data_IF_658786526194
#
_entry.id   IF_658786526194
#
_cell.length_a   1.000
_cell.length_b   1.000
_cell.length_c   1.000
_cell.angle_alpha   90.00
_cell.angle_beta   90.00
_cell.angle_gamma   90.00
#
_symmetry.space_group_name_H-M   'P 1'
#
loop_
_entity.id
_entity.type
_entity.pdbx_description
1 polymer ?
#
# COMPACT_ATOMS: atom_id res chain seq x y z
N UNK A 1 -23.06 15.12 17.36
CA UNK A 1 -21.98 16.40 15.92
C UNK A 1 -20.75 15.90 16.13
N UNK A 2 -20.34 15.86 17.38
CA UNK A 2 -18.84 15.57 17.94
C UNK A 2 -18.61 14.11 16.66
N UNK A 3 -19.34 13.17 16.67
CA UNK A 3 -19.00 11.97 15.72
C UNK A 3 -18.87 12.39 14.14
N UNK A 4 -19.26 13.16 13.44
CA UNK A 4 -19.54 13.44 12.27
C UNK A 4 -18.36 14.83 11.95
N UNK A 5 -17.35 15.23 13.10
CA UNK A 5 -16.40 16.05 12.94
C UNK A 5 -15.09 14.97 13.14
N UNK A 6 -15.78 13.66 13.87
CA UNK A 6 -14.79 12.65 13.83
C UNK A 6 -14.27 11.69 12.87
N UNK A 7 -15.40 11.70 12.09
CA UNK A 7 -15.26 10.67 11.22
C UNK A 7 -15.15 12.01 9.73
N UNK A 8 -14.98 12.90 9.98
CA UNK A 8 -14.69 13.95 8.77
C UNK A 8 -12.80 14.24 8.69
N UNK A 9 -12.64 14.47 10.03
CA UNK A 9 -10.89 14.14 10.12
C UNK A 9 -10.24 13.12 10.00
N UNK A 10 -11.23 11.92 10.56
CA UNK A 10 -10.65 10.67 9.78
C UNK A 10 -10.67 10.33 8.36
N UNK A 11 -11.29 10.81 7.54
CA UNK A 11 -11.66 10.76 6.42
C UNK A 11 -10.25 11.32 5.57
N UNK A 12 -9.98 12.59 6.09
CA UNK A 12 -8.58 13.77 5.52
C UNK A 12 -7.70 12.97 5.90
N UNK A 13 -7.46 12.67 6.90
CA UNK A 13 -6.44 11.97 7.56
C UNK A 13 -5.42 10.69 6.56
N UNK A 14 -6.95 9.44 6.15
CA UNK A 14 -6.62 8.47 5.39
C UNK A 14 -6.36 8.63 4.08
N UNK A 15 -7.01 10.36 3.34
CA UNK A 15 -6.74 10.29 2.40
C UNK A 15 -5.65 11.00 2.02
N UNK A 16 -5.27 11.96 2.80
CA UNK A 16 -3.41 12.56 3.11
C UNK A 16 -2.86 11.34 3.16
N UNK A 17 -2.47 10.56 3.60
CA UNK A 17 -1.74 9.19 3.94
C UNK A 17 -1.52 8.45 2.63
N UNK A 18 -2.68 8.00 1.80
CA UNK A 18 -2.88 7.75 0.64
C UNK A 18 -2.29 8.15 -0.72
N UNK A 19 -2.53 9.62 -0.36
CA UNK A 19 -1.89 10.70 -1.10
C UNK A 19 -0.32 10.84 -1.31
N UNK A 20 0.11 10.77 0.18
CA UNK A 20 1.54 10.96 0.63
C UNK A 20 1.99 9.59 -0.58
N UNK A 21 1.59 8.07 -0.18
CA UNK A 21 1.60 6.58 -0.73
C UNK A 21 1.75 7.10 -2.06
N UNK A 22 0.95 7.56 -3.09
CA UNK A 22 0.92 7.71 -4.34
C UNK A 22 2.13 8.78 -4.89
N UNK A 23 2.38 9.90 -4.05
CA UNK A 23 3.36 10.29 -4.62
C UNK A 23 5.08 9.98 -4.44
N UNK A 24 5.07 8.67 -3.73
CA UNK A 24 6.01 8.03 -3.62
C UNK A 24 6.21 7.16 -4.53
N UNK A 25 5.35 6.20 -5.03
CA UNK A 25 5.20 5.61 -6.15
C UNK A 25 5.65 6.21 -7.41
N UNK A 26 5.22 7.33 -7.68
CA UNK A 26 5.16 8.27 -8.63
C UNK A 26 6.85 8.72 -8.48
N UNK A 27 7.50 8.99 -7.65
CA UNK A 27 8.54 9.48 -7.22
C UNK A 27 9.67 8.20 -7.70
N UNK A 28 9.15 7.19 -7.18
CA UNK A 28 9.53 5.62 -7.77
C UNK A 28 10.05 5.74 -8.93
N UNK A 29 8.55 5.69 -9.43
CA UNK A 29 8.39 5.43 -11.32
C UNK A 29 9.15 6.61 -12.16
N UNK A 30 9.48 7.77 -11.63
CA UNK A 30 10.59 8.98 -12.14
C UNK A 30 11.87 9.03 -12.24
N UNK A 31 12.37 8.55 -10.91
CA UNK A 31 13.72 7.95 -10.35
C UNK A 31 14.30 6.53 -11.49
N UNK A 32 13.13 5.76 -11.77
CA UNK A 32 13.45 4.68 -12.60
C UNK A 32 12.97 4.33 -13.94
N UNK A 33 13.01 5.55 -14.56
CA UNK A 33 11.89 5.90 -15.72
C UNK A 33 13.00 5.36 -16.58
N UNK A 34 14.49 5.94 -16.43
CA UNK A 34 15.55 5.37 -17.73
C UNK A 34 16.33 4.55 -17.58
N UNK A 35 15.68 3.40 -16.81
CA UNK A 35 15.78 1.96 -16.49
C UNK A 35 15.31 0.94 -17.32
N UNK A 36 16.45 0.60 -18.05
CA UNK A 36 15.76 -0.63 -19.12
C UNK A 36 14.91 -1.21 -18.74
N UNK A 37 13.89 -1.78 -18.92
CA UNK A 37 12.69 -2.60 -19.18
C UNK A 37 11.69 -2.37 -17.48
N UNK A 38 12.28 -1.51 -17.04
CA UNK A 38 11.11 -0.85 -15.68
C UNK A 38 9.86 -0.70 -16.30
N UNK A 39 8.83 -0.91 -15.32
CA UNK A 39 7.18 -0.87 -15.86
C UNK A 39 6.91 -0.21 -14.85
N UNK A 40 6.24 0.71 -15.05
CA UNK A 40 6.02 1.88 -13.92
C UNK A 40 4.53 1.13 -12.99
N UNK A 41 4.13 1.59 -12.02
CA UNK A 41 3.30 1.06 -10.85
C UNK A 41 2.15 2.70 -10.68
N UNK A 42 1.12 2.00 -10.57
CA UNK A 42 0.07 3.36 -9.84
C UNK A 42 -1.04 2.52 -8.81
N UNK A 43 -1.77 3.32 -8.07
CA UNK A 43 -2.93 2.66 -7.16
C UNK A 43 -4.13 3.44 -7.74
N UNK A 44 -5.27 2.73 -7.53
CA UNK A 44 -6.63 3.46 -8.01
C UNK A 44 -6.72 3.87 -6.78
N UNK A 45 -6.54 4.99 -6.62
CA UNK A 45 -6.53 5.94 -5.56
C UNK A 45 -8.18 6.03 -4.62
N UNK A 46 -9.15 6.01 -5.43
CA UNK A 46 -10.93 6.20 -5.30
C UNK A 46 -11.09 4.72 -4.58
N UNK A 47 -10.89 3.83 -5.52
CA UNK A 47 -11.34 2.58 -5.13
C UNK A 47 -10.46 2.09 -3.62
N UNK A 48 -8.95 2.85 -3.46
CA UNK A 48 -8.52 1.64 -2.25
C UNK A 48 -9.13 3.28 -0.90
N UNK A 49 -9.04 4.09 -1.45
CA UNK A 49 -9.54 5.39 -0.91
C UNK A 49 -11.02 4.75 -0.01
N UNK A 50 -12.15 3.86 -0.62
CA UNK A 50 -13.23 3.88 -0.51
C UNK A 50 -12.97 2.10 0.57
N UNK A 51 -11.93 1.69 -0.18
CA UNK A 51 -11.68 0.14 0.34
C UNK A 51 -11.09 0.69 2.19
N UNK A 52 -10.45 1.81 2.19
CA UNK A 52 -9.75 2.00 3.53
C UNK A 52 -10.96 2.48 4.38
N UNK A 53 -11.71 3.33 3.81
CA UNK A 53 -13.02 4.07 4.54
C UNK A 53 -13.93 2.92 5.04
N UNK A 54 -14.35 1.87 4.23
CA UNK A 54 -15.44 0.92 4.31
C UNK A 54 -14.77 -0.60 5.24
N UNK A 55 -13.37 -0.38 4.97
CA UNK A 55 -12.98 -2.32 5.18
C UNK A 55 -11.83 -1.78 6.66
N UNK A 56 -11.37 -0.51 6.59
CA UNK A 56 -10.25 -0.34 7.19
C UNK A 56 -8.80 -0.39 6.44
N UNK A 57 -7.76 0.06 6.85
CA UNK A 57 -6.20 0.01 5.90
C UNK A 57 -6.34 -1.66 6.58
N UNK A 58 -6.40 -2.42 4.99
CA UNK A 58 -5.60 -4.07 5.34
C UNK A 58 -4.84 -4.59 6.27
N UNK A 59 -4.77 -5.36 6.76
CA UNK A 59 -3.93 -5.48 8.14
C UNK A 59 -3.04 -6.92 7.11
N UNK A 60 -2.09 -6.24 6.85
CA UNK A 60 -0.73 -6.86 6.30
C UNK A 60 -0.76 -8.33 6.60
N UNK A 61 -0.76 -9.22 5.60
CA UNK A 61 -0.76 -10.94 6.26
C UNK A 61 0.57 -11.05 6.15
N UNK A 62 1.17 -11.57 7.53
CA UNK A 62 1.94 -12.13 7.73
C UNK A 62 2.45 -13.65 7.11
N UNK A 63 3.48 -13.69 6.78
CA UNK A 63 4.20 -14.27 5.25
C UNK A 63 5.05 -15.59 6.02
N UNK A 64 4.99 -16.38 6.54
CA UNK A 64 6.21 -17.21 7.06
C UNK A 64 6.91 -17.78 5.55
N UNK A 65 7.96 -18.05 5.85
CA UNK A 65 8.82 -18.97 5.25
C UNK A 65 8.68 -20.59 5.65
N UNK A 66 8.41 -21.28 4.53
CA UNK A 66 9.06 -22.87 4.96
C UNK A 66 10.22 -23.05 5.34
N UNK A 67 10.44 -23.75 6.88
CA UNK A 67 11.61 -24.13 7.26
C UNK A 67 11.83 -25.49 6.65
N UNK A 68 13.04 -25.93 5.70
CA UNK A 68 13.25 -27.22 5.16
C UNK A 68 13.93 -28.44 6.40
N UNK A 69 14.81 -27.31 7.11
CA UNK A 69 15.25 -28.22 7.64
C UNK A 69 15.40 -28.15 9.52
N UNK A 70 15.42 -28.73 10.85
CA UNK A 70 15.57 -28.24 11.50
C UNK A 70 16.31 -27.40 12.16
N UNK A 71 17.68 -27.40 11.70
CA UNK A 71 18.27 -26.20 11.61
C UNK A 71 18.84 -24.90 11.38
N UNK A 72 17.45 -24.67 10.47
CA UNK A 72 16.69 -23.19 9.74
C UNK A 72 16.14 -22.32 10.12
N UNK A 73 16.84 -21.23 10.66
CA UNK A 73 16.13 -20.72 11.30
C UNK A 73 15.18 -19.69 10.94
N UNK A 74 13.87 -19.67 11.64
CA UNK A 74 12.26 -19.33 11.55
C UNK A 74 12.42 -17.72 10.23
N UNK A 75 12.40 -17.40 9.58
CA UNK A 75 11.88 -16.04 8.93
C UNK A 75 10.56 -16.24 8.97
N UNK A 76 9.90 -15.08 9.92
CA UNK A 76 8.69 -14.33 9.28
C UNK A 76 8.82 -12.82 9.38
N UNK A 77 7.78 -12.63 7.78
CA UNK A 77 7.88 -11.07 7.83
C UNK A 77 6.27 -10.99 8.38
N UNK A 78 6.31 -9.31 9.11
CA UNK A 78 5.20 -8.80 9.12
C UNK A 78 4.96 -8.18 7.47
N UNK A 79 3.92 -8.59 6.87
CA UNK A 79 3.52 -7.67 5.16
C UNK A 79 3.42 -6.51 5.59
N UNK A 80 3.87 -5.70 4.64
CA UNK A 80 3.23 -4.37 4.53
C UNK A 80 1.98 -4.10 3.81
N UNK A 81 0.49 -3.80 4.82
CA UNK A 81 -0.47 -3.87 3.83
C UNK A 81 -0.34 -3.43 2.03
N UNK A 82 -0.49 -4.59 1.08
CA UNK A 82 -0.04 -4.40 -0.03
C UNK A 82 -1.92 -3.85 -0.39
N UNK A 83 -1.26 -2.69 -1.18
CA UNK A 83 -2.54 -1.78 -2.28
C UNK A 83 -2.13 -2.80 -3.53
N UNK A 84 -2.95 -2.68 -4.35
CA UNK A 84 -3.27 -3.27 -5.40
C UNK A 84 -2.15 -2.37 -6.79
N UNK A 85 -0.96 -2.48 -6.64
CA UNK A 85 -0.29 -1.56 -7.24
C UNK A 85 -0.66 -1.95 -9.14
N UNK A 86 -1.53 -1.66 -9.56
CA UNK A 86 -1.27 -1.69 -11.46
C UNK A 86 -0.18 -0.91 -12.12
N UNK A 87 -0.20 -1.95 -13.32
CA UNK A 87 1.01 -1.45 -14.27
C UNK A 87 -0.24 -0.79 -14.88
N UNK A 88 0.87 1.01 -14.65
CA UNK A 88 0.51 1.88 -15.54
C UNK A 88 0.27 2.34 -16.80
N UNK A 89 -0.58 1.86 -17.80
CA UNK A 89 -0.78 2.05 -19.54
C UNK A 89 -0.69 3.76 -19.46
N UNK A 90 0.33 3.98 -20.60
CA UNK A 90 0.09 5.17 -20.80
C UNK A 90 -0.85 6.14 -21.47
#
# INVERSE_FOLDING_TARGET
MLDKLDAALKFGTEALNLRAQRQEILASNIANADTPGYQARDIDFASELSRVMSNGRAEGSSMALKVTSARHIEAQTNGVPSMDMLYRIP
#
